data_IF_780817103636
#
_entry.id   IF_780817103636
#
_cell.length_a   1.000
_cell.length_b   1.000
_cell.length_c   1.000
_cell.angle_alpha   90.00
_cell.angle_beta   90.00
_cell.angle_gamma   90.00
#
_symmetry.space_group_name_H-M   'P 1'
#
loop_
_entity.id
_entity.type
_entity.pdbx_description
1 polymer ?
#
# COMPACT_ATOMS: atom_id res chain seq x y z
N UNK A 1 0.94 -0.10 -11.32
CA UNK A 1 -0.20 0.12 -11.21
C UNK A 1 -1.06 -1.10 -9.94
N UNK A 2 -1.89 -0.71 -9.39
CA UNK A 2 -2.40 -2.19 -8.60
C UNK A 2 -3.86 -2.22 -9.03
N UNK A 3 -3.98 -3.44 -8.61
CA UNK A 3 -5.23 -4.16 -8.68
C UNK A 3 -6.53 -3.67 -8.27
N UNK A 4 -7.84 -4.38 -8.44
CA UNK A 4 -9.00 -3.90 -7.93
C UNK A 4 -10.09 -4.94 -8.06
N UNK A 5 -9.42 -6.18 -9.02
CA UNK A 5 -10.91 -7.69 -9.25
C UNK A 5 -11.00 -7.36 -10.83
N UNK A 6 -11.12 -8.10 -11.53
CA UNK A 6 -12.01 -8.17 -12.94
C UNK A 6 -13.66 -9.07 -12.45
N UNK A 7 -14.06 -8.45 -13.64
CA UNK A 7 -15.31 -9.52 -13.34
C UNK A 7 -15.07 -9.70 -14.80
N UNK A 8 -15.48 -11.72 -15.25
CA UNK A 8 -15.50 -12.67 -16.41
C UNK A 8 -13.84 -12.01 -17.20
N UNK A 9 -13.20 -12.37 -16.64
CA UNK A 9 -11.59 -11.67 -17.15
C UNK A 9 -11.69 -10.00 -18.03
N UNK A 10 -12.41 -9.66 -17.31
CA UNK A 10 -12.24 -7.97 -18.34
C UNK A 10 -12.00 -6.87 -17.04
N UNK A 11 -11.52 -5.98 -17.38
CA UNK A 11 -10.93 -4.64 -16.71
C UNK A 11 -12.05 -3.97 -16.65
N UNK A 12 -12.81 -3.72 -15.43
CA UNK A 12 -13.85 -2.94 -15.27
C UNK A 12 -13.52 -1.10 -15.50
N UNK A 13 -14.23 -0.63 -16.18
CA UNK A 13 -14.76 1.13 -16.31
C UNK A 13 -13.95 1.92 -14.94
N UNK A 14 -13.78 1.43 -13.42
CA UNK A 14 -12.81 2.18 -12.46
C UNK A 14 -11.41 1.78 -12.76
N UNK A 15 -10.93 0.49 -13.55
CA UNK A 15 -9.56 -0.27 -13.27
C UNK A 15 -8.89 0.52 -14.17
N UNK A 16 -10.06 0.83 -15.81
CA UNK A 16 -9.40 1.59 -16.90
C UNK A 16 -9.38 2.84 -16.63
N UNK A 17 -10.08 3.28 -16.20
CA UNK A 17 -10.06 4.77 -15.31
C UNK A 17 -8.41 5.00 -14.83
N UNK A 18 -8.40 4.40 -13.79
CA UNK A 18 -6.83 3.77 -12.78
C UNK A 18 -5.83 3.82 -13.85
N UNK A 19 -5.96 2.83 -15.03
CA UNK A 19 -4.64 2.93 -16.07
C UNK A 19 -4.33 3.78 -16.91
N UNK A 20 -5.44 4.44 -17.42
CA UNK A 20 -5.67 5.99 -17.94
C UNK A 20 -4.80 6.52 -17.65
N UNK A 21 -4.79 7.17 -16.06
CA UNK A 21 -4.39 8.06 -15.30
C UNK A 21 -3.04 7.45 -15.52
N UNK A 22 -2.21 6.27 -15.41
CA UNK A 22 -1.02 5.46 -15.25
C UNK A 22 -0.36 5.98 -16.41
N UNK A 23 -0.88 6.09 -17.56
CA UNK A 23 -0.74 6.38 -19.11
C UNK A 23 -0.04 7.73 -18.85
N UNK A 24 -1.14 8.17 -18.75
CA UNK A 24 -0.97 9.83 -18.49
C UNK A 24 -0.03 10.38 -17.50
N UNK A 25 0.09 9.81 -16.22
CA UNK A 25 1.16 9.79 -15.59
C UNK A 25 2.81 9.36 -16.19
N UNK A 26 2.96 8.38 -16.80
CA UNK A 26 3.96 7.94 -17.76
C UNK A 26 4.38 8.80 -18.78
N UNK A 27 3.66 8.91 -19.45
CA UNK A 27 3.92 10.28 -20.89
C UNK A 27 4.45 11.73 -19.84
N UNK A 28 3.53 12.20 -18.24
CA UNK A 28 3.87 13.08 -18.34
C UNK A 28 5.38 13.39 -17.36
N UNK A 29 5.68 12.13 -16.73
CA UNK A 29 6.75 12.23 -15.98
C UNK A 29 8.04 11.54 -16.56
N UNK A 30 8.29 11.30 -17.94
CA UNK A 30 8.61 10.27 -18.59
C UNK A 30 8.99 8.58 -17.98
N UNK A 31 7.72 7.98 -17.39
CA UNK A 31 8.20 6.77 -16.82
C UNK A 31 8.96 5.74 -17.47
N UNK A 32 9.77 5.05 -17.53
CA UNK A 32 10.25 3.83 -18.47
C UNK A 32 9.51 2.69 -18.42
N UNK A 33 9.36 2.24 -17.43
CA UNK A 33 8.94 1.27 -16.86
C UNK A 33 7.41 1.31 -16.20
N UNK A 34 6.12 0.45 -17.37
CA UNK A 34 5.21 0.30 -16.55
C UNK A 34 4.93 -1.04 -15.28
N UNK A 35 4.46 -0.82 -14.41
CA UNK A 35 4.07 -2.71 -13.69
C UNK A 35 2.48 -2.79 -13.38
N UNK A 36 2.17 -3.41 -14.15
CA UNK A 36 0.61 -3.55 -13.37
C UNK A 36 1.03 -5.48 -12.58
N UNK A 37 0.59 -5.12 -11.34
CA UNK A 37 0.06 -5.94 -10.29
C UNK A 37 -0.76 -6.05 -9.59
N UNK A 38 -1.34 -7.58 -9.95
CA UNK A 38 -2.63 -8.06 -9.12
C UNK A 38 -2.75 -9.56 -9.57
N UNK A 39 -2.59 -10.49 -8.49
CA UNK A 39 -2.61 -12.02 -8.51
C UNK A 39 -3.55 -12.07 -9.35
N UNK A 40 -4.12 -13.58 -8.81
CA UNK A 40 -5.94 -14.48 -9.70
C UNK A 40 -6.23 -14.24 -8.15
N UNK A 41 -7.29 -13.36 -8.75
CA UNK A 41 -8.83 -14.16 -7.60
C UNK A 41 -9.57 -15.36 -7.82
N UNK A 42 -9.89 -16.27 -7.23
CA UNK A 42 -10.69 -16.98 -7.56
C UNK A 42 -11.52 -17.58 -8.20
N UNK A 43 -12.73 -16.38 -8.38
CA UNK A 43 -13.67 -15.97 -9.45
C UNK A 43 -13.30 -15.44 -11.00
N UNK A 44 -11.57 -15.25 -11.19
CA UNK A 44 -10.61 -14.54 -12.02
C UNK A 44 -10.38 -15.77 -13.00
N UNK A 45 -10.53 -15.50 -14.52
CA UNK A 45 -9.85 -16.84 -15.47
C UNK A 45 -8.81 -15.94 -15.78
N UNK A 46 -8.02 -15.41 -15.43
CA UNK A 46 -6.69 -14.67 -15.79
C UNK A 46 -6.44 -14.05 -14.40
N UNK A 47 -5.01 -13.39 -14.12
CA UNK A 47 -4.32 -12.78 -13.41
C UNK A 47 -4.79 -11.53 -13.55
N UNK A 48 -5.16 -10.64 -12.64
CA UNK A 48 -5.59 -8.80 -12.69
C UNK A 48 -3.89 -8.45 -13.49
N UNK A 49 -3.36 -8.42 -12.96
CA UNK A 49 -1.92 -8.02 -13.41
C UNK A 49 -1.62 -8.03 -15.01
N UNK A 50 -2.00 -9.58 -15.39
CA UNK A 50 -2.48 -9.78 -17.07
C UNK A 50 -2.97 -9.12 -17.58
N UNK A 51 -4.32 -9.23 -17.43
CA UNK A 51 -5.44 -8.25 -18.16
C UNK A 51 -5.27 -6.99 -17.72
N UNK A 52 -4.52 -6.21 -17.01
CA UNK A 52 -4.16 -4.72 -16.98
C UNK A 52 -3.29 -4.92 -17.76
N UNK A 53 -2.01 -5.46 -18.13
CA UNK A 53 -1.04 -5.37 -19.10
C UNK A 53 -1.62 -5.44 -20.91
N UNK A 54 -2.78 -6.22 -21.14
CA UNK A 54 -2.92 -6.62 -22.15
C UNK A 54 -3.72 -5.48 -22.68
N UNK A 55 -4.87 -4.66 -21.33
CA UNK A 55 -5.22 -3.12 -21.89
C UNK A 55 -4.34 -2.08 -22.11
N UNK A 56 -3.14 -2.06 -21.47
CA UNK A 56 -2.46 -1.05 -21.37
C UNK A 56 -1.73 -1.08 -22.82
N UNK A 57 -1.53 -2.32 -23.55
CA UNK A 57 -1.05 -2.64 -24.57
C UNK A 57 -2.00 -2.40 -25.72
N UNK A 58 -3.27 -2.85 -25.40
CA UNK A 58 -4.23 -2.56 -26.61
C UNK A 58 -4.79 -0.78 -26.41
N UNK A 59 -3.94 0.33 -25.60
CA UNK A 59 -4.13 1.33 -25.74
C UNK A 59 -2.80 1.99 -26.68
N UNK A 60 -1.98 1.44 -26.54
CA UNK A 60 -0.40 1.48 -27.26
C UNK A 60 0.33 1.33 -27.04
N UNK A 61 0.56 1.21 -25.56
CA UNK A 61 1.89 0.50 -24.70
C UNK A 61 2.54 -0.38 -25.42
N UNK A 62 3.70 -0.10 -25.51
CA UNK A 62 4.99 -1.28 -26.39
C UNK A 62 5.17 -2.35 -24.87
N UNK A 63 4.97 -3.35 -25.61
CA UNK A 63 5.57 -4.55 -24.55
C UNK A 63 6.24 -4.26 -23.63
N UNK A 64 7.98 -3.86 -24.12
CA UNK A 64 9.01 -3.72 -23.53
C UNK A 64 9.14 -2.84 -22.63
N UNK A 65 7.93 -1.77 -22.87
CA UNK A 65 7.69 -1.03 -21.53
C UNK A 65 6.63 -1.38 -20.23
N UNK A 66 6.03 -2.40 -20.41
CA UNK A 66 5.07 -3.01 -19.76
C UNK A 66 5.18 -4.31 -18.71
N UNK A 67 5.20 -4.63 -17.97
CA UNK A 67 5.55 -5.81 -17.17
C UNK A 67 4.28 -6.27 -15.98
N UNK A 68 3.69 -7.21 -15.93
CA UNK A 68 2.93 -7.56 -14.88
C UNK A 68 3.75 -8.06 -13.98
N UNK A 69 2.90 -7.93 -12.93
CA UNK A 69 3.55 -9.35 -11.52
C UNK A 69 2.10 -9.71 -10.98
N UNK A 70 1.91 -11.05 -10.69
CA UNK A 70 1.15 -11.89 -10.91
C UNK A 70 0.58 -13.09 -9.60
N UNK A 71 1.81 -12.81 -9.11
CA UNK A 71 1.90 -13.46 -7.77
C UNK A 71 1.58 -13.21 -6.27
N UNK A 72 1.08 -12.11 -6.58
CA UNK A 72 0.46 -11.23 -5.48
C UNK A 72 -1.12 -11.54 -5.13
N UNK A 73 -1.38 -11.85 -3.71
CA UNK A 73 -2.03 -12.08 -3.20
C UNK A 73 -2.67 -11.04 -2.28
N UNK A 74 -1.94 -9.68 -2.01
CA UNK A 74 -2.52 -8.62 -1.10
C UNK A 74 -1.89 -7.31 -1.61
N UNK A 75 -1.93 -5.96 -1.07
CA UNK A 75 -1.62 -4.83 -1.33
C UNK A 75 0.01 -4.91 -0.93
N UNK A 76 0.53 -5.53 0.03
CA UNK A 76 1.66 -5.21 0.37
C UNK A 76 2.62 -5.88 -0.24
N UNK A 77 2.22 -7.62 -0.87
CA UNK A 77 2.68 -7.80 -2.10
C UNK A 77 2.81 -7.86 -3.31
N UNK A 78 1.73 -6.93 -3.62
CA UNK A 78 1.74 -6.28 -4.77
C UNK A 78 3.02 -5.24 -4.97
N UNK A 79 2.95 -4.50 -4.02
CA UNK A 79 4.60 -3.64 -3.50
C UNK A 79 5.68 -3.91 -3.40
N UNK A 80 5.73 -5.07 -2.62
CA UNK A 80 7.03 -6.30 -2.51
C UNK A 80 7.53 -6.80 -4.30
N UNK A 81 6.44 -7.13 -4.46
CA UNK A 81 6.92 -8.21 -6.53
C UNK A 81 7.28 -7.18 -6.92
N UNK A 82 6.31 -5.82 -7.13
CA UNK A 82 6.53 -4.81 -8.51
C UNK A 82 7.82 -4.32 -8.27
N UNK A 83 8.36 -4.17 -6.75
CA UNK A 83 9.33 -3.50 -6.50
C UNK A 83 10.68 -4.48 -7.38
N UNK A 84 10.41 -5.51 -6.81
CA UNK A 84 11.69 -6.55 -6.93
C UNK A 84 11.93 -6.40 -9.01
N UNK A 85 10.68 -6.25 -9.65
CA UNK A 85 10.49 -6.29 -10.86
C UNK A 85 11.13 -5.05 -11.36
N UNK A 86 11.68 -4.20 -10.77
CA UNK A 86 11.93 -3.26 -11.02
C UNK A 86 13.95 -2.77 -11.77
N UNK A 87 14.27 -4.10 -10.32
CA UNK A 87 15.82 -4.42 -10.51
C UNK A 87 16.23 -3.53 -9.73
N UNK A 88 16.00 -2.25 -9.52
CA UNK A 88 16.93 -0.96 -8.84
C UNK A 88 16.02 -0.79 -7.33
N UNK A 89 16.68 -1.15 -6.66
CA UNK A 89 15.75 -0.82 -4.84
C UNK A 89 15.91 0.75 -4.93
N UNK A 90 16.65 1.70 -5.74
CA UNK A 90 17.00 2.81 -5.15
C UNK A 90 15.90 3.50 -6.16
N UNK A 91 15.68 3.35 -7.14
CA UNK A 91 14.81 3.94 -8.09
C UNK A 91 13.26 4.58 -7.77
N UNK A 92 13.25 5.72 -8.28
CA UNK A 92 11.80 6.58 -8.11
C UNK A 92 10.88 5.79 -8.58
N UNK A 93 9.66 5.72 -7.50
CA UNK A 93 8.48 4.73 -8.07
C UNK A 93 7.26 5.38 -7.60
N UNK A 94 6.05 5.30 -8.69
CA UNK A 94 4.89 6.59 -8.83
C UNK A 94 3.87 4.88 -8.38
N UNK A 95 3.24 4.85 -8.07
CA UNK A 95 2.41 4.19 -7.63
C UNK A 95 1.06 4.92 -8.04
N UNK A 96 0.21 3.70 -9.12
CA UNK A 96 -1.32 4.30 -8.95
C UNK A 96 -1.94 3.27 -8.47
N UNK A 97 -2.96 3.72 -7.61
CA UNK A 97 -4.27 3.03 -7.11
C UNK A 97 -5.46 3.87 -6.87
N UNK A 98 -6.37 3.55 -6.13
CA UNK A 98 -7.95 3.63 -5.43
C UNK A 98 -7.59 5.00 -4.96
N UNK A 99 -8.65 6.02 -4.72
CA UNK A 99 -8.17 7.01 -4.02
C UNK A 99 -8.31 6.79 -2.69
N UNK A 100 -9.23 5.67 -2.46
CA UNK A 100 -9.25 5.04 -0.82
C UNK A 100 -8.44 4.42 -0.23
N UNK A 101 -7.11 3.46 -1.13
CA UNK A 101 -5.91 3.17 -0.76
C UNK A 101 -5.18 3.91 -0.85
N UNK A 102 -4.71 5.15 -1.48
CA UNK A 102 -3.80 6.12 -1.20
C UNK A 102 -3.05 5.99 0.23
N UNK A 103 -3.89 6.13 0.87
CA UNK A 103 -2.83 6.51 2.55
C UNK A 103 -2.49 5.13 2.56
N UNK A 104 -3.47 4.12 2.52
CA UNK A 104 -2.19 2.49 3.01
C UNK A 104 -1.06 1.95 2.12
N UNK A 105 -1.59 2.33 1.04
CA UNK A 105 -0.43 2.55 0.21
C UNK A 105 0.66 3.55 0.19
N UNK A 106 0.21 4.67 0.72
CA UNK A 106 1.75 5.60 1.21
C UNK A 106 1.88 4.73 2.34
N UNK A 107 1.51 4.60 3.27
CA UNK A 107 2.22 4.11 4.45
C UNK A 107 2.71 2.58 4.27
N UNK A 108 2.44 1.44 3.77
CA UNK A 108 3.00 0.11 3.09
C UNK A 108 4.39 0.60 2.22
N UNK A 109 4.12 1.59 1.30
CA UNK A 109 5.67 1.91 0.50
C UNK A 109 6.19 2.34 1.67
N UNK A 110 6.48 3.37 2.91
CA UNK A 110 7.21 4.01 4.07
C UNK A 110 7.89 2.66 4.42
N UNK A 111 6.95 2.03 4.94
CA UNK A 111 7.56 0.67 5.74
C UNK A 111 8.32 -0.37 4.71
N UNK A 112 8.19 -0.27 3.74
CA UNK A 112 8.84 -0.86 2.87
C UNK A 112 10.15 -0.39 2.14
N UNK A 113 10.73 1.09 2.61
CA UNK A 113 11.76 1.37 2.65
C UNK A 113 11.85 2.19 1.02
N UNK A 114 10.58 1.87 0.26
CA UNK A 114 10.66 2.11 -1.07
C UNK A 114 10.72 4.16 -1.51
N UNK A 115 11.82 4.70 -2.00
CA UNK A 115 11.25 5.67 -2.64
C UNK A 115 9.98 6.03 -3.64
N UNK A 116 8.87 6.12 -3.48
CA UNK A 116 7.44 5.96 -3.92
C UNK A 116 6.70 7.41 -3.51
N UNK A 117 6.04 7.76 -4.90
CA UNK A 117 4.75 8.72 -4.59
C UNK A 117 3.59 7.86 -5.28
N UNK A 118 2.41 8.20 -4.38
CA UNK A 118 1.09 7.64 -4.53
C UNK A 118 0.46 8.17 -5.30
N UNK A 119 -0.26 8.19 -6.50
CA UNK A 119 -1.34 9.04 -6.86
C UNK A 119 -2.62 7.97 -7.09
N UNK A 120 -3.91 8.75 -6.60
CA UNK A 120 -5.07 8.22 -6.96
C UNK A 120 -5.77 8.83 -7.72
N UNK A 121 -7.11 8.88 -8.94
CA UNK A 121 -7.84 9.21 -9.92
C UNK A 121 -8.17 10.21 -8.54
N UNK A 122 -8.54 11.52 -9.28
CA UNK A 122 -9.57 12.66 -8.35
C UNK A 122 -10.92 11.73 -8.69
N UNK A 123 -11.39 11.39 -7.28
CA UNK A 123 -12.63 10.64 -6.69
C UNK A 123 -13.14 11.62 -5.77
N UNK A 124 -14.60 11.61 -5.30
CA UNK A 124 -15.15 13.02 -5.02
C UNK A 124 -14.67 12.83 -3.41
N UNK A 125 -14.52 13.94 -2.86
CA UNK A 125 -14.34 14.29 -1.54
C UNK A 125 -14.96 13.89 -0.52
N UNK A 126 -16.24 13.41 -0.45
CA UNK A 126 -17.57 13.17 0.04
C UNK A 126 -17.55 11.69 0.81
N UNK A 127 -16.72 10.78 0.42
CA UNK A 127 -16.56 10.04 0.60
C UNK A 127 -15.54 9.04 1.90
N UNK A 128 -14.45 10.80 1.91
CA UNK A 128 -13.34 10.33 2.63
C UNK A 128 -13.52 10.23 4.71
N UNK A 129 -14.31 10.93 4.73
CA UNK A 129 -14.45 10.93 6.43
C UNK A 129 -14.46 9.38 7.15
N UNK A 130 -15.44 8.93 6.75
CA UNK A 130 -15.73 7.45 7.43
C UNK A 130 -14.58 6.40 7.22
N UNK A 131 -13.90 6.51 6.12
CA UNK A 131 -12.84 5.29 5.78
C UNK A 131 -11.13 6.02 6.59
N UNK A 132 -11.26 7.85 6.33
CA UNK A 132 -10.22 7.80 7.07
C UNK A 132 -10.71 7.84 8.91
N UNK A 133 -11.20 8.17 9.56
CA UNK A 133 -11.99 7.73 11.08
C UNK A 133 -11.28 6.19 10.87
N UNK A 134 -11.97 5.23 10.12
CA UNK A 134 -11.90 3.70 10.50
C UNK A 134 -10.34 3.28 10.15
N UNK A 135 -10.08 3.67 9.53
CA UNK A 135 -8.52 3.78 9.22
C UNK A 135 -7.44 3.94 10.35
N UNK A 136 -7.76 5.03 10.89
CA UNK A 136 -7.14 5.79 12.32
C UNK A 136 -7.61 4.72 13.67
N UNK A 137 -8.67 4.50 13.49
CA UNK A 137 -8.76 3.78 14.58
C UNK A 137 -8.61 2.18 14.16
N UNK A 138 -8.00 1.61 12.70
CA UNK A 138 -7.50 0.15 12.86
C UNK A 138 -5.66 0.89 13.43
N UNK A 139 -5.05 1.85 13.03
CA UNK A 139 -4.15 2.07 13.78
C UNK A 139 -3.96 2.41 14.70
N UNK A 140 -4.59 3.23 15.42
CA UNK A 140 -4.88 3.26 16.74
C UNK A 140 -4.82 1.87 17.59
N UNK A 141 -6.03 0.86 17.09
CA UNK A 141 -5.50 -0.43 17.76
C UNK A 141 -4.35 -1.29 17.73
N UNK A 142 -3.45 -1.09 16.30
CA UNK A 142 -2.55 -1.72 16.19
C UNK A 142 -1.04 -0.88 16.96
N UNK A 143 -1.63 -0.09 17.58
CA UNK A 143 -0.44 0.48 18.67
C UNK A 143 -0.66 0.54 19.81
N UNK A 144 -2.15 0.44 20.38
CA UNK A 144 -3.11 0.06 21.60
C UNK A 144 -1.77 -0.84 22.20
N UNK A 145 -1.39 -2.18 21.74
CA UNK A 145 -0.43 -2.89 22.44
C UNK A 145 0.95 -2.39 22.52
N UNK A 146 1.47 -1.36 21.73
CA UNK A 146 2.36 -0.63 22.79
C UNK A 146 2.28 0.21 23.12
N UNK A 147 1.28 1.20 23.41
CA UNK A 147 0.61 1.73 24.54
C UNK A 147 0.46 1.49 25.79
N UNK A 148 -0.02 0.30 25.69
CA UNK A 148 -0.27 -0.71 26.94
C UNK A 148 0.76 -1.27 27.51
N UNK A 149 1.87 -1.92 26.74
CA UNK A 149 3.20 -2.36 27.34
C UNK A 149 3.86 -1.21 28.40
N UNK A 150 4.42 0.12 27.29
CA UNK A 150 4.54 0.89 27.30
C UNK A 150 4.13 1.79 29.27
N UNK A 151 3.23 1.70 29.37
CA UNK A 151 2.27 2.04 30.80
C UNK A 151 2.30 0.74 31.75
N UNK A 152 2.21 -0.40 31.25
CA UNK A 152 2.59 -1.18 32.32
C UNK A 152 4.10 -1.08 33.16
N UNK A 153 5.03 -0.83 32.19
CA UNK A 153 6.50 -0.76 32.53
C UNK A 153 6.49 0.39 32.98
N UNK A 154 6.06 1.76 32.82
CA UNK A 154 5.79 2.90 33.65
C UNK A 154 5.23 2.62 35.10
N UNK A 155 4.41 2.17 34.96
CA UNK A 155 3.42 1.36 36.29
C UNK A 155 4.98 0.66 37.36
N UNK A 156 5.34 -0.19 36.70
CA UNK A 156 6.25 -1.33 37.17
C UNK A 156 7.47 -0.54 37.74
N UNK A 157 8.21 0.09 36.74
CA UNK A 157 9.27 0.97 37.73
C UNK A 157 9.09 1.93 38.56
N UNK A 158 8.02 2.88 38.56
CA UNK A 158 7.00 3.42 39.61
C UNK A 158 6.88 2.50 40.88
N UNK A 159 6.10 1.80 40.68
CA UNK A 159 6.21 0.76 42.03
C UNK A 159 7.46 0.40 42.77
N UNK A 160 8.28 -0.39 41.63
CA UNK A 160 9.93 -0.43 42.32
C UNK A 160 10.52 0.68 43.28
N UNK A 161 10.28 1.84 42.69
CA UNK A 161 10.90 2.62 42.80
C UNK A 161 10.71 3.63 43.99
N UNK A 162 9.08 3.26 44.72
CA UNK A 162 8.32 3.92 45.53
C UNK A 162 9.12 2.61 46.57
N UNK A 163 8.91 1.39 46.38
CA UNK A 163 9.04 0.17 47.02
C UNK A 163 11.00 0.34 47.39
N UNK A 164 11.87 0.50 46.29
CA UNK A 164 13.20 0.47 47.30
C UNK A 164 13.29 2.26 47.79
N UNK A 165 12.52 2.79 47.38
CA UNK A 165 12.62 4.60 48.45
C UNK A 165 12.54 4.07 50.07
N UNK A 166 11.57 2.90 49.73
CA UNK A 166 10.81 2.54 51.58
C UNK A 166 11.26 2.00 52.18
N UNK A 167 12.22 1.02 51.55
CA UNK A 167 13.66 0.10 52.36
C UNK A 167 14.68 0.70 52.42
N UNK A 168 14.84 1.55 51.77
CA UNK A 168 16.12 2.83 52.48
C UNK A 168 15.85 3.40 53.62
N UNK A 169 14.83 3.99 53.72
CA UNK A 169 14.40 4.61 55.03
C UNK A 169 13.98 4.14 56.50
N UNK A 170 14.39 2.75 56.81
CA UNK A 170 14.85 1.64 57.82
C UNK A 170 16.23 1.58 57.55
N UNK A 171 17.52 1.58 58.10
CA UNK A 171 17.26 1.34 59.63
C UNK A 171 18.16 3.16 60.24
N UNK A 172 17.84 3.37 61.44
CA UNK A 172 18.89 3.79 62.46
C UNK A 172 18.30 4.39 63.34
#
# INVERSE_FOLDING_TARGET
>A
MLGAGLINGQVLPLLAGRLCRGLHAQRQYGAKLLVTSGGQGQDEPVPEGDAMRDYLMSQGVTPDRVIAETASSNTAENLKFSRELLGDPQSSVLVVTSSYHVFRTALLTRKLGMRAHVIGPRTVWYYFPSVVIREFIGILRDQLRFHVAAGVIIIAVSVLSVAFSSTRSAPG
#
